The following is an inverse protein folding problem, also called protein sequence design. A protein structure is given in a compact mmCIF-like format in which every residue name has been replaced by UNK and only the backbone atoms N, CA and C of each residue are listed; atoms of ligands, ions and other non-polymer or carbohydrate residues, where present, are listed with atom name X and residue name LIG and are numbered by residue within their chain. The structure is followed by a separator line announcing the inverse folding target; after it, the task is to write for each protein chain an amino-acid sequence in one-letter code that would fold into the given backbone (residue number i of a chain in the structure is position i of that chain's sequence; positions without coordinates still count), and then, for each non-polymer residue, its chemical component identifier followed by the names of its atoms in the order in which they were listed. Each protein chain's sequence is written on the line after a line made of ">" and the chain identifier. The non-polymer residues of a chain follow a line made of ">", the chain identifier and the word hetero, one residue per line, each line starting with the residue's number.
data_IF_136638255800
#
_entry.id   IF_136638255800
#
_cell.length_a   1.000
_cell.length_b   1.000
_cell.length_c   1.000
_cell.angle_alpha   90.00
_cell.angle_beta   90.00
_cell.angle_gamma   90.00
#
_symmetry.space_group_name_H-M   'P 1'
#
loop_
_entity.id
_entity.type
_entity.pdbx_description
1 polymer ?
#
# COMPACT_ATOMS: atom_id res chain seq x y z
N UNK A 1 6.28 -38.24 -33.96
CA UNK A 1 7.25 -37.20 -33.68
C UNK A 1 6.85 -35.77 -33.54
N UNK A 2 5.26 -35.55 -33.20
CA UNK A 2 4.48 -34.08 -33.33
C UNK A 2 4.01 -33.47 -32.26
N UNK A 3 4.06 -34.22 -31.11
CA UNK A 3 3.35 -33.31 -30.15
C UNK A 3 4.29 -33.39 -28.79
N UNK A 4 5.42 -33.12 -28.54
CA UNK A 4 6.46 -32.94 -27.41
C UNK A 4 6.53 -31.47 -28.05
N UNK A 5 6.42 -30.73 -28.46
CA UNK A 5 6.62 -29.30 -29.03
C UNK A 5 5.42 -28.00 -27.79
N UNK A 6 4.37 -28.59 -28.28
CA UNK A 6 3.48 -28.17 -27.48
C UNK A 6 3.42 -28.20 -25.77
N UNK A 7 4.12 -28.84 -25.27
CA UNK A 7 4.54 -29.39 -23.71
C UNK A 7 5.52 -28.43 -23.21
N UNK A 8 5.76 -27.62 -23.79
CA UNK A 8 7.32 -26.62 -24.12
C UNK A 8 6.83 -25.44 -24.30
N UNK A 9 5.84 -25.20 -24.83
CA UNK A 9 5.19 -23.88 -25.00
C UNK A 9 4.06 -23.10 -23.83
N UNK A 10 4.00 -24.19 -23.07
CA UNK A 10 2.91 -24.16 -21.71
C UNK A 10 3.68 -23.82 -20.83
N UNK A 11 4.72 -24.10 -20.38
CA UNK A 11 5.92 -23.92 -19.10
C UNK A 11 6.25 -22.23 -19.25
N UNK A 12 6.13 -21.31 -19.91
CA UNK A 12 6.60 -20.06 -20.93
C UNK A 12 5.27 -19.04 -20.50
N UNK A 13 4.11 -19.68 -19.84
CA UNK A 13 2.77 -18.74 -19.68
C UNK A 13 3.36 -18.68 -18.27
N UNK A 14 3.36 -18.89 -17.69
CA UNK A 14 3.58 -18.95 -15.95
C UNK A 14 4.81 -17.77 -15.38
N UNK A 15 5.48 -17.42 -15.78
CA UNK A 15 6.71 -16.90 -15.49
C UNK A 15 6.31 -15.49 -15.91
N UNK A 16 5.71 -15.23 -16.17
CA UNK A 16 5.23 -13.50 -16.90
C UNK A 16 4.33 -12.87 -15.91
N UNK A 17 3.50 -13.77 -15.18
CA UNK A 17 2.42 -13.27 -14.33
C UNK A 17 2.82 -12.50 -13.01
N UNK A 18 3.83 -12.91 -12.52
CA UNK A 18 4.08 -12.93 -11.17
C UNK A 18 4.49 -10.65 -10.66
N UNK A 19 4.73 -10.32 -11.72
CA UNK A 19 4.86 -8.76 -11.41
C UNK A 19 3.29 -8.43 -11.59
N UNK A 20 2.56 -8.22 -12.43
CA UNK A 20 1.31 -7.79 -12.34
C UNK A 20 0.30 -7.67 -11.57
N UNK A 21 0.50 -9.00 -11.12
CA UNK A 21 -1.03 -9.41 -10.02
C UNK A 21 -0.22 -8.91 -8.36
N UNK A 22 1.26 -8.83 -8.43
CA UNK A 22 0.82 -8.44 -6.97
C UNK A 22 1.12 -6.89 -6.83
N UNK A 23 1.38 -5.89 -8.64
CA UNK A 23 1.13 -4.53 -8.38
C UNK A 23 -0.15 -4.03 -8.17
N UNK A 24 -1.24 -4.67 -9.02
CA UNK A 24 -2.64 -4.65 -8.72
C UNK A 24 -2.83 -4.53 -7.36
N UNK A 25 -2.23 -5.74 -6.68
CA UNK A 25 -3.30 -5.98 -5.05
C UNK A 25 -2.65 -4.81 -3.98
N UNK A 26 -1.48 -4.40 -4.54
CA UNK A 26 -1.09 -3.15 -3.89
C UNK A 26 -1.83 -2.05 -4.08
N UNK A 27 -2.15 -1.66 -5.25
CA UNK A 27 -2.96 -0.81 -5.80
C UNK A 27 -4.28 -1.12 -5.40
N UNK A 28 -4.85 -1.93 -4.94
CA UNK A 28 -6.31 -2.24 -4.61
C UNK A 28 -5.96 -1.77 -3.23
N UNK A 29 -5.24 -2.36 -2.04
CA UNK A 29 -4.67 -2.22 -0.77
C UNK A 29 -4.61 -0.41 -0.70
N UNK A 30 -3.98 0.19 -1.38
CA UNK A 30 -4.10 1.16 -0.98
C UNK A 30 -5.31 1.66 -0.99
N UNK A 31 -6.17 2.10 -1.80
CA UNK A 31 -7.12 2.55 -2.70
C UNK A 31 -8.13 2.27 -1.11
N UNK A 32 -7.86 0.81 -0.76
CA UNK A 32 -9.15 0.86 0.33
C UNK A 32 -8.61 1.94 1.33
N UNK A 33 -7.10 1.63 2.02
CA UNK A 33 -6.43 3.01 2.66
C UNK A 33 -7.20 4.32 2.40
N UNK A 34 -7.07 4.40 1.58
CA UNK A 34 -7.65 6.09 0.96
C UNK A 34 -9.21 6.09 0.96
N UNK A 35 -10.06 5.19 0.96
CA UNK A 35 -11.09 5.00 1.31
C UNK A 35 -11.66 5.31 2.77
N UNK A 36 -11.04 4.16 3.35
CA UNK A 36 -11.23 4.06 5.07
C UNK A 36 -10.90 5.72 5.67
N UNK A 37 -9.98 6.45 5.00
CA UNK A 37 -9.42 7.46 5.30
C UNK A 37 -10.56 8.98 5.11
N UNK A 38 -11.31 8.74 3.67
CA UNK A 38 -12.30 9.16 3.42
C UNK A 38 -13.63 10.06 3.89
N UNK A 39 -13.68 8.50 4.65
CA UNK A 39 -14.87 8.10 5.91
C UNK A 39 -14.98 9.26 6.99
N UNK A 40 -13.49 9.45 7.09
CA UNK A 40 -13.69 10.23 8.37
C UNK A 40 -13.32 11.39 8.51
N UNK A 41 -12.16 11.93 7.09
CA UNK A 41 -12.01 13.50 6.95
C UNK A 41 -12.41 13.96 5.23
N UNK A 42 -12.70 14.63 4.85
CA UNK A 42 -12.75 14.85 3.90
C UNK A 42 -11.66 15.28 3.31
N UNK A 43 -11.41 14.90 1.95
CA UNK A 43 -9.95 15.03 1.09
C UNK A 43 -10.23 15.67 -0.01
N UNK A 44 -9.52 16.80 -0.65
CA UNK A 44 -9.59 17.38 -2.03
C UNK A 44 -9.36 15.89 -2.95
N UNK A 45 -9.46 16.15 -4.08
CA UNK A 45 -8.40 15.34 -5.34
C UNK A 45 -6.92 14.84 -5.19
N UNK A 46 -6.30 16.04 -5.02
CA UNK A 46 -5.23 16.22 -5.13
C UNK A 46 -4.81 15.81 -4.01
N UNK A 47 -5.01 15.49 -2.75
CA UNK A 47 -4.94 14.97 -1.29
C UNK A 47 -5.13 13.70 -2.06
N UNK A 48 -6.11 13.27 -2.21
CA UNK A 48 -6.60 11.70 -2.55
C UNK A 48 -5.20 11.31 -3.32
N UNK A 49 -5.11 11.41 -4.43
CA UNK A 49 -3.85 10.94 -5.23
C UNK A 49 -2.49 11.15 -5.00
N UNK A 50 -2.06 12.00 -3.41
CA UNK A 50 -1.09 11.86 -2.97
C UNK A 50 -0.91 10.64 -1.83
N UNK A 51 -2.23 10.51 -1.38
CA UNK A 51 -2.15 9.49 -0.45
C UNK A 51 -2.24 8.11 -1.10
N UNK A 52 -2.86 8.46 -2.08
CA UNK A 52 -2.78 7.11 -2.99
C UNK A 52 -1.82 5.88 -3.15
N UNK A 53 -0.71 7.25 -4.36
CA UNK A 53 0.83 6.70 -4.03
C UNK A 53 2.00 6.74 -3.27
N UNK A 54 0.92 7.31 -1.99
CA UNK A 54 1.54 6.93 -0.96
C UNK A 54 1.70 5.84 -0.31
N UNK A 55 0.16 5.41 -0.09
CA UNK A 55 -0.28 4.04 0.40
C UNK A 55 0.56 3.03 -0.64
N UNK A 56 0.74 3.29 -1.38
CA UNK A 56 1.26 2.07 -2.89
C UNK A 56 2.84 1.75 -2.50
N UNK A 57 3.58 3.21 -1.98
CA UNK A 57 4.52 2.89 -1.38
C UNK A 57 4.83 2.05 -0.10
N UNK A 58 3.71 2.59 0.54
CA UNK A 58 3.83 2.09 1.81
C UNK A 58 3.90 0.49 1.81
N UNK A 59 2.92 -0.29 0.91
CA UNK A 59 2.08 -1.62 0.84
C UNK A 59 3.42 -2.37 -0.10
N UNK A 60 4.11 -1.65 -1.03
CA UNK A 60 5.64 -2.23 -1.80
C UNK A 60 6.43 -2.33 -0.93
N UNK A 61 6.73 -1.39 0.05
CA UNK A 61 8.04 -1.30 0.82
C UNK A 61 7.48 -2.50 1.93
N UNK A 62 6.30 -2.57 2.59
CA UNK A 62 5.88 -3.50 3.21
C UNK A 62 6.22 -5.63 2.70
N UNK A 63 6.11 -5.35 1.09
CA UNK A 63 6.55 -6.82 0.46
C UNK A 63 7.59 -7.03 0.57
N UNK A 64 8.86 -6.04 1.06
CA UNK A 64 9.59 -6.57 0.73
C UNK A 64 10.70 -7.90 1.82
N UNK A 65 11.08 -8.86 0.92
CA UNK A 65 11.68 -9.90 1.22
C UNK A 65 12.78 -9.88 2.40
N UNK A 66 13.15 -9.38 2.64
CA UNK A 66 14.26 -8.55 3.94
C UNK A 66 13.77 -7.67 4.79
N UNK A 67 12.48 -7.74 5.46
CA UNK A 67 11.72 -6.71 6.29
C UNK A 67 12.33 -7.39 7.66
N UNK A 68 12.86 -6.58 8.61
CA UNK A 68 12.92 -6.66 10.10
C UNK A 68 12.66 -5.39 10.63
N UNK A 69 12.68 -5.97 12.15
CA UNK A 69 12.13 -5.02 13.02
C UNK A 69 12.68 -3.44 12.64
N UNK A 70 13.65 -3.26 12.41
CA UNK A 70 14.38 -1.87 12.25
C UNK A 70 13.80 -1.25 10.87
N UNK A 71 13.70 -1.94 9.75
CA UNK A 71 13.13 -1.25 8.95
C UNK A 71 11.77 -1.32 8.70
N UNK A 72 11.20 -1.58 9.32
CA UNK A 72 9.51 -2.06 9.78
C UNK A 72 9.39 -0.42 10.36
N UNK A 73 10.26 -0.20 11.74
CA UNK A 73 10.03 1.00 11.94
C UNK A 73 9.81 2.42 11.03
N UNK A 74 10.90 1.95 10.37
CA UNK A 74 11.73 3.11 9.48
C UNK A 74 10.34 3.61 8.56
N UNK A 75 10.28 2.74 7.57
CA UNK A 75 8.89 2.50 6.94
C UNK A 75 7.72 3.62 7.53
N UNK A 76 7.35 2.52 9.13
CA UNK A 76 6.00 3.40 9.45
C UNK A 76 6.91 4.75 9.48
N UNK A 77 7.65 5.44 9.94
CA UNK A 77 7.96 6.77 10.55
C UNK A 77 7.76 7.46 9.53
N UNK A 78 8.76 6.91 8.72
CA UNK A 78 8.72 7.48 6.86
C UNK A 78 7.23 7.59 6.42
N UNK A 79 6.28 6.85 6.52
CA UNK A 79 5.15 7.19 6.20
C UNK A 79 3.88 8.15 7.33
N UNK A 80 4.20 7.98 8.43
CA UNK A 80 3.53 8.52 9.37
C UNK A 80 3.98 10.42 9.24
N UNK A 81 5.29 10.39 8.84
CA UNK A 81 5.86 12.05 8.61
C UNK A 81 5.05 12.33 7.13
N UNK A 82 4.61 11.59 6.26
CA UNK A 82 4.77 12.08 4.82
C UNK A 82 2.82 12.17 4.70
N UNK A 83 2.26 11.55 5.67
CA UNK A 83 1.05 11.61 6.04
C UNK A 83 0.75 12.48 6.74
N UNK A 84 1.44 12.80 7.91
CA UNK A 84 1.40 14.41 8.63
C UNK A 84 1.96 15.66 7.95
N UNK A 85 2.65 15.38 7.01
CA UNK A 85 2.84 16.52 5.64
C UNK A 85 2.04 16.62 5.03
N UNK A 86 1.25 15.67 4.16
CA UNK A 86 0.07 15.59 3.80
C UNK A 86 -1.32 16.39 4.35
N UNK A 87 -1.49 15.60 5.49
CA UNK A 87 -2.60 15.89 5.96
C UNK A 87 -2.07 17.17 7.06
N UNK A 88 -2.81 18.12 7.33
CA UNK A 88 -3.02 18.96 8.55
C UNK A 88 -2.82 18.31 9.49
N UNK A 89 -2.37 19.58 10.61
CA UNK A 89 -2.08 18.28 12.30
C UNK A 89 -3.75 18.39 12.36
N UNK A 90 -4.60 19.20 12.11
CA UNK A 90 -5.71 18.96 12.60
C UNK A 90 -6.46 17.92 12.30
N UNK A 91 -6.23 17.60 10.82
CA UNK A 91 -7.02 16.56 10.12
C UNK A 91 -6.51 14.96 10.61
N UNK A 92 -5.10 15.14 11.02
CA UNK A 92 -4.73 14.01 11.78
C UNK A 92 -4.70 13.77 13.10
N UNK A 93 -5.21 14.83 14.13
CA UNK A 93 -5.84 15.06 15.37
C UNK A 93 -7.35 14.45 15.06
N UNK A 94 -8.27 15.12 14.40
CA UNK A 94 -9.21 14.04 14.10
C UNK A 94 -9.47 12.79 13.74
N UNK A 95 -8.27 12.24 12.85
CA UNK A 95 -8.29 11.21 13.07
C UNK A 95 -7.98 10.58 14.08
N UNK A 96 -7.03 10.29 14.66
CA UNK A 96 -6.75 9.77 15.83
C UNK A 96 -7.66 9.76 16.72
N UNK A 97 -8.45 11.33 17.22
CA UNK A 97 -9.63 11.43 17.87
C UNK A 97 -10.40 9.77 17.52
N UNK A 98 -11.04 10.31 16.28
CA UNK A 98 -12.19 9.30 15.36
C UNK A 98 -11.54 7.69 15.36
N UNK A 99 -10.35 7.64 15.22
CA UNK A 99 -10.09 6.13 14.70
C UNK A 99 -8.69 5.50 15.19
N UNK A 100 -7.80 6.09 16.35
CA UNK A 100 -6.71 5.57 16.63
C UNK A 100 -5.99 4.03 15.73
N UNK A 101 -6.91 3.50 15.79
CA UNK A 101 -6.81 1.79 15.14
C UNK A 101 -6.54 2.40 13.93
N UNK A 102 -7.78 2.65 12.72
CA UNK A 102 -7.25 3.17 11.71
C UNK A 102 -5.35 3.87 11.28
N UNK A 103 -5.61 4.98 12.15
CA UNK A 103 -4.21 5.74 11.86
C UNK A 103 -2.83 4.74 12.23
N UNK A 104 -3.18 3.82 12.97
CA UNK A 104 -2.07 3.15 12.99
C UNK A 104 -1.92 1.62 11.85
N UNK A 105 -3.10 1.22 11.43
CA UNK A 105 -3.17 0.96 9.83
C UNK A 105 -2.87 1.40 8.86
N UNK A 106 -3.04 2.83 8.99
CA UNK A 106 -2.28 3.61 7.65
C UNK A 106 -1.00 4.03 7.81
N UNK A 107 -0.36 3.86 8.71
CA UNK A 107 1.18 4.27 8.62
C UNK A 107 1.94 2.80 8.99
N UNK A 108 1.36 2.09 9.86
CA UNK A 108 2.05 0.50 10.04
C UNK A 108 1.63 -0.39 9.16
N UNK A 109 2.27 -1.63 8.82
CA UNK A 109 1.65 -2.54 8.60
C UNK A 109 0.69 -3.48 9.43
N UNK A 110 -0.81 -3.24 9.06
CA UNK A 110 -1.63 -3.92 9.67
C UNK A 110 -2.06 -5.05 10.63
N UNK A 111 -1.40 -5.65 11.06
CA UNK A 111 -0.72 -6.37 12.07
C UNK A 111 -0.91 -6.25 13.54
#
# INVERSE_FOLDING_TARGET
>A
MKKIIALFVMLFAFSVGMNAQDRSKIEEAARKDVGMLKEIIELDKQTEDALFWLFVKKHDAFAAPDLNEERVKGIAQTIEAKLRATLSDEKIETLIKKDKNLFRQLVANGK
#
